data_IF_327900718597
#
_entry.id   IF_327900718597
#
_cell.length_a   1.000
_cell.length_b   1.000
_cell.length_c   1.000
_cell.angle_alpha   90.00
_cell.angle_beta   90.00
_cell.angle_gamma   90.00
#
_symmetry.space_group_name_H-M   'P 1'
#
loop_
_entity.id
_entity.type
_entity.pdbx_description
1 polymer ?
#
# COMPACT_ATOMS: atom_id res chain seq x y z
N UNK A 1 -22.75 0.94 11.70
CA UNK A 1 -22.56 0.00 12.25
C UNK A 1 -21.60 -0.76 13.28
N UNK A 2 -21.79 -0.78 14.15
CA UNK A 2 -20.49 -1.34 15.28
C UNK A 2 -19.88 -2.98 14.45
N UNK A 3 -18.84 -2.94 14.47
CA UNK A 3 -18.27 -4.17 14.19
C UNK A 3 -17.97 -4.80 15.57
N UNK A 4 -19.48 -5.31 16.42
CA UNK A 4 -19.61 -6.27 17.07
C UNK A 4 -18.05 -7.56 16.64
N UNK A 5 -17.25 -8.06 17.47
CA UNK A 5 -16.25 -8.97 17.51
C UNK A 5 -17.23 -10.40 18.11
N UNK A 6 -17.33 -11.33 17.46
CA UNK A 6 -18.37 -12.33 17.54
C UNK A 6 -17.14 -13.36 17.84
N UNK A 7 -16.60 -13.64 19.02
CA UNK A 7 -15.90 -15.48 19.51
C UNK A 7 -14.29 -14.35 20.00
N UNK A 8 -13.73 -15.36 19.82
CA UNK A 8 -12.15 -14.90 20.18
C UNK A 8 -11.64 -14.97 18.67
N UNK A 9 -10.55 -13.80 18.39
CA UNK A 9 -10.24 -13.63 16.96
C UNK A 9 -8.99 -13.30 17.27
N UNK A 10 -8.01 -13.46 16.50
CA UNK A 10 -6.72 -12.41 16.29
C UNK A 10 -6.99 -11.73 15.13
N UNK A 11 -6.37 -10.25 15.48
CA UNK A 11 -6.28 -9.11 14.57
C UNK A 11 -4.57 -8.72 14.38
N UNK A 12 -4.88 -9.27 12.76
CA UNK A 12 -3.09 -8.97 11.93
C UNK A 12 -3.64 -7.55 11.52
N UNK A 13 -2.61 -6.75 12.05
CA UNK A 13 -2.76 -5.49 11.34
C UNK A 13 -1.35 -4.96 10.60
N UNK A 14 -1.00 -6.55 9.92
CA UNK A 14 0.37 -6.50 9.11
C UNK A 14 0.16 -5.80 7.75
N UNK A 15 -0.87 -5.26 7.29
CA UNK A 15 -1.40 -4.74 6.19
C UNK A 15 -1.86 -3.15 6.10
N UNK A 16 -1.54 -2.58 7.13
CA UNK A 16 -1.79 -0.95 7.80
C UNK A 16 -1.07 -0.76 8.50
N UNK A 17 -0.04 -1.47 9.34
CA UNK A 17 0.19 -0.46 10.67
C UNK A 17 1.64 0.27 9.96
N UNK A 18 2.68 -0.88 9.21
CA UNK A 18 3.94 0.18 8.82
C UNK A 18 3.28 1.52 8.28
N UNK A 19 2.03 1.82 7.37
CA UNK A 19 1.60 2.83 6.44
C UNK A 19 1.15 3.78 8.30
N UNK A 20 0.78 3.37 9.01
CA UNK A 20 -0.04 4.15 10.04
C UNK A 20 1.06 4.61 11.05
N UNK A 21 2.39 3.86 11.23
CA UNK A 21 3.06 4.42 11.65
C UNK A 21 4.15 5.60 10.93
N UNK A 22 3.87 5.64 9.58
CA UNK A 22 4.57 6.19 8.34
C UNK A 22 4.23 8.10 9.02
N UNK A 23 2.57 8.03 9.09
CA UNK A 23 1.92 9.05 9.34
C UNK A 23 2.23 9.48 10.76
N UNK A 24 2.00 8.30 11.32
CA UNK A 24 2.67 9.23 12.98
C UNK A 24 3.54 9.68 13.41
N UNK A 25 4.79 9.18 12.26
CA UNK A 25 6.30 9.99 12.57
C UNK A 25 6.28 11.04 12.12
N UNK A 26 5.50 10.78 10.48
CA UNK A 26 5.45 12.66 9.73
C UNK A 26 5.01 13.41 10.44
N UNK A 27 3.73 13.22 11.42
CA UNK A 27 2.84 14.28 11.80
C UNK A 27 3.76 15.21 13.67
N UNK A 28 5.02 14.45 13.81
CA UNK A 28 5.67 14.50 14.82
C UNK A 28 7.05 15.07 14.60
N UNK A 29 7.22 15.18 13.43
CA UNK A 29 9.11 15.67 13.08
C UNK A 29 8.64 17.45 12.57
N UNK A 30 9.87 17.79 13.07
CA UNK A 30 9.53 19.71 12.95
C UNK A 30 10.58 19.66 12.00
N UNK A 31 10.32 19.63 10.41
CA UNK A 31 11.28 19.81 9.09
C UNK A 31 11.48 21.40 9.46
N UNK A 32 12.65 21.51 8.53
CA UNK A 32 13.39 22.58 8.27
C UNK A 32 13.31 22.92 6.95
N UNK A 33 13.33 24.06 6.52
CA UNK A 33 12.58 24.34 5.10
C UNK A 33 13.50 23.70 3.86
N UNK A 34 14.51 23.34 3.80
CA UNK A 34 15.69 23.28 2.95
C UNK A 34 16.11 21.76 3.20
N UNK A 35 14.90 20.63 4.25
CA UNK A 35 15.00 19.70 4.21
C UNK A 35 14.34 18.82 3.50
N UNK A 36 15.08 17.69 2.77
CA UNK A 36 14.29 16.55 1.84
C UNK A 36 14.26 15.43 2.87
N UNK A 37 13.18 14.86 2.95
CA UNK A 37 12.85 13.52 4.01
C UNK A 37 12.04 12.37 3.07
N UNK A 38 12.49 11.21 3.15
CA UNK A 38 11.79 10.52 2.84
C UNK A 38 12.10 9.19 3.80
N UNK A 39 10.70 9.01 4.36
CA UNK A 39 10.49 7.70 5.44
C UNK A 39 10.44 6.54 4.21
N UNK A 40 10.86 5.38 5.34
CA UNK A 40 10.90 4.30 4.34
C UNK A 40 10.19 3.04 5.67
N UNK A 41 9.94 2.26 6.14
CA UNK A 41 9.55 1.12 6.50
C UNK A 41 8.58 -0.06 5.75
N UNK A 42 10.32 -0.82 5.51
CA UNK A 42 9.70 -2.14 4.64
C UNK A 42 9.18 -2.10 3.38
N UNK A 43 9.67 -0.81 2.77
CA UNK A 43 9.27 -0.47 1.75
C UNK A 43 7.87 0.09 0.84
N UNK A 44 7.14 0.63 2.23
CA UNK A 44 6.33 1.47 2.64
C UNK A 44 7.15 2.96 2.61
N UNK A 45 7.09 3.85 1.41
CA UNK A 45 6.78 4.84 1.04
C UNK A 45 6.70 6.48 1.60
N UNK A 46 6.85 7.22 2.53
CA UNK A 46 6.50 8.64 2.86
C UNK A 46 7.04 9.85 2.37
N UNK A 47 6.78 10.84 1.67
CA UNK A 47 7.41 11.67 0.60
C UNK A 47 6.88 13.20 2.34
N UNK A 48 7.92 12.58 3.44
CA UNK A 48 7.03 14.09 4.54
C UNK A 48 7.72 15.57 3.33
N UNK A 49 9.32 15.66 2.59
CA UNK A 49 9.10 16.90 1.95
C UNK A 49 10.26 16.37 0.76
N UNK A 50 10.33 17.16 0.01
CA UNK A 50 11.00 16.95 -1.32
C UNK A 50 9.95 16.13 -2.53
N UNK A 51 10.96 15.73 -3.46
CA UNK A 51 10.13 15.09 -4.48
C UNK A 51 11.50 13.60 -4.76
N UNK A 52 10.79 12.58 -4.96
CA UNK A 52 11.51 11.47 -4.86
C UNK A 52 11.25 10.59 -6.48
N UNK A 53 12.10 9.95 -6.85
CA UNK A 53 12.28 9.11 -7.88
C UNK A 53 12.01 7.70 -7.28
N UNK A 54 10.92 7.08 -7.68
CA UNK A 54 10.76 5.81 -7.22
C UNK A 54 10.88 4.39 -8.01
N UNK A 55 11.75 3.57 -8.00
CA UNK A 55 11.54 2.67 -8.94
C UNK A 55 10.86 1.32 -8.63
N UNK A 56 9.62 1.01 -9.31
CA UNK A 56 8.77 -0.21 -8.69
C UNK A 56 9.29 -1.68 -9.07
N UNK A 57 9.70 -2.12 -7.64
CA UNK A 57 10.48 -3.21 -8.30
C UNK A 57 9.56 -4.60 -9.21
N UNK A 58 10.90 -5.22 -10.04
CA UNK A 58 10.32 -6.02 -11.26
C UNK A 58 9.39 -5.27 -12.62
N UNK A 59 9.16 -4.23 -12.34
CA UNK A 59 8.13 -3.45 -13.30
C UNK A 59 8.88 -2.94 -14.70
N UNK A 60 9.73 -2.74 -14.42
CA UNK A 60 11.08 -1.38 -14.85
C UNK A 60 10.39 0.03 -14.77
N UNK A 61 9.36 0.40 -14.10
CA UNK A 61 8.57 1.29 -13.89
C UNK A 61 8.84 2.13 -12.83
N UNK A 62 9.10 3.43 -13.18
CA UNK A 62 9.12 4.75 -11.82
C UNK A 62 8.39 5.45 -12.20
N UNK A 63 7.85 6.22 -10.82
CA UNK A 63 7.80 7.35 -10.79
C UNK A 63 8.22 8.36 -9.60
N UNK A 64 7.57 9.39 -9.54
CA UNK A 64 7.74 10.69 -8.61
C UNK A 64 7.26 10.95 -7.61
N UNK A 65 7.29 10.29 -6.40
CA UNK A 65 6.89 10.64 -5.49
C UNK A 65 6.82 12.05 -4.53
N UNK A 66 5.83 12.77 -4.74
CA UNK A 66 5.58 14.26 -3.98
C UNK A 66 5.69 14.16 -2.70
N UNK A 67 6.13 15.64 -2.11
CA UNK A 67 5.84 15.91 -0.82
C UNK A 67 4.17 16.00 -0.45
N UNK A 68 4.24 15.23 0.40
CA UNK A 68 3.00 14.69 1.10
C UNK A 68 2.22 13.74 0.52
N UNK A 69 2.77 13.13 0.36
CA UNK A 69 2.49 11.74 -0.38
C UNK A 69 2.83 10.20 -0.24
N UNK A 70 2.87 9.04 -0.08
CA UNK A 70 2.83 7.77 -0.02
C UNK A 70 2.54 6.83 -0.82
N UNK A 71 3.76 6.15 -0.85
CA UNK A 71 3.28 4.52 -1.44
C UNK A 71 3.25 3.59 -0.95
N UNK A 72 3.01 2.41 -0.99
CA UNK A 72 3.06 1.25 -0.74
C UNK A 72 2.70 0.22 -1.75
N UNK A 73 3.21 -1.12 -1.30
CA UNK A 73 3.59 -2.09 -2.38
C UNK A 73 3.42 -3.41 -1.79
N UNK A 74 1.65 -4.27 -2.15
CA UNK A 74 1.73 -5.30 -1.60
C UNK A 74 1.91 -6.69 -2.85
N UNK A 75 2.87 -7.43 -2.73
CA UNK A 75 3.27 -8.68 -3.79
C UNK A 75 3.35 -10.09 -2.93
N UNK A 76 3.63 -11.00 -3.65
CA UNK A 76 4.59 -12.24 -3.51
C UNK A 76 5.58 -12.60 -3.89
N UNK A 77 6.23 -11.23 -3.88
CA UNK A 77 7.93 -11.28 -4.47
C UNK A 77 8.42 -11.61 -3.47
N UNK A 78 8.11 -10.48 -2.12
CA UNK A 78 9.19 -10.62 -0.58
C UNK A 78 9.12 -11.63 0.20
N UNK A 79 7.81 -12.08 0.35
CA UNK A 79 7.28 -13.46 1.74
C UNK A 79 6.45 -14.42 0.73
N UNK A 80 6.74 -14.60 -1.00
CA UNK A 80 5.80 -15.86 -1.05
C UNK A 80 4.17 -15.51 -0.86
N UNK A 81 4.02 -16.33 -0.85
CA UNK A 81 2.19 -16.33 -0.90
C UNK A 81 1.50 -16.56 0.24
N UNK A 82 1.44 -15.15 0.94
CA UNK A 82 1.38 -14.82 2.44
C UNK A 82 -0.14 -14.06 2.65
N UNK A 83 -0.44 -13.30 1.62
CA UNK A 83 -1.73 -12.75 1.67
C UNK A 83 -2.73 -13.73 1.35
N UNK A 84 -3.88 -13.39 2.06
CA UNK A 84 -4.85 -14.50 2.29
C UNK A 84 -6.14 -13.11 1.58
N UNK A 85 -6.99 -14.35 0.93
CA UNK A 85 -8.14 -14.09 0.78
C UNK A 85 -8.96 -14.19 1.38
N UNK A 86 -10.11 -13.40 2.64
CA UNK A 86 -11.09 -14.05 3.48
C UNK A 86 -12.03 -14.59 2.99
N UNK A 87 -12.64 -14.12 1.55
CA UNK A 87 -13.71 -13.90 0.81
C UNK A 87 -13.85 -15.97 0.10
N UNK A 88 -12.56 -16.51 -0.10
CA UNK A 88 -12.31 -17.89 -0.61
C UNK A 88 -11.85 -18.55 0.67
N UNK A 89 -11.56 -17.87 1.66
CA UNK A 89 -11.05 -18.95 2.50
C UNK A 89 -9.72 -19.36 2.49
N UNK A 90 -8.62 -18.98 1.47
CA UNK A 90 -7.40 -19.43 0.92
C UNK A 90 -6.53 -18.44 0.81
N UNK A 91 -5.29 -18.70 0.32
CA UNK A 91 -4.56 -17.72 -0.03
C UNK A 91 -4.64 -17.22 -1.55
N UNK A 92 -4.49 -15.94 -1.84
CA UNK A 92 -4.90 -15.57 -3.22
C UNK A 92 -3.90 -16.38 -4.28
N UNK A 93 -4.78 -16.62 -5.71
CA UNK A 93 -4.34 -16.66 -6.22
C UNK A 93 -4.72 -15.60 -7.35
N UNK A 94 -3.82 -15.02 -8.00
CA UNK A 94 -4.20 -14.79 -9.46
C UNK A 94 -2.89 -14.06 -9.99
N UNK A 95 -2.73 -13.63 -11.32
CA UNK A 95 -1.96 -13.19 -12.23
C UNK A 95 -1.26 -11.49 -12.07
N UNK A 96 -1.44 -11.30 -10.60
CA UNK A 96 -0.88 -10.34 -9.78
C UNK A 96 0.47 -10.69 -9.47
N UNK A 97 1.31 -10.08 -9.77
CA UNK A 97 3.23 -10.24 -8.93
C UNK A 97 2.92 -9.45 -7.69
N UNK A 98 2.80 -7.89 -8.44
CA UNK A 98 2.76 -6.60 -7.12
C UNK A 98 1.37 -5.53 -7.46
N UNK A 99 0.85 -5.22 -6.60
CA UNK A 99 0.55 -3.57 -6.39
C UNK A 99 1.24 -2.99 -5.99
N UNK A 100 1.37 -1.36 -6.62
CA UNK A 100 1.52 -0.13 -5.97
C UNK A 100 0.83 0.53 -5.95
N UNK A 101 0.50 1.41 -4.39
CA UNK A 101 -0.60 2.26 -4.04
C UNK A 101 -0.01 3.48 -4.16
N UNK A 102 -0.16 4.74 -4.71
CA UNK A 102 0.27 5.93 -4.34
C UNK A 102 -1.24 7.13 -3.36
N UNK A 103 -0.62 7.26 -2.20
CA UNK A 103 -1.86 8.37 -1.65
C UNK A 103 -1.86 9.18 -0.97
N UNK A 104 -2.23 10.38 -0.36
CA UNK A 104 -2.11 11.37 0.29
C UNK A 104 -1.44 10.68 1.72
N UNK A 105 -1.80 9.69 2.24
CA UNK A 105 -1.70 9.14 3.01
C UNK A 105 -0.92 7.64 3.47
N UNK A 106 -0.42 7.29 3.86
CA UNK A 106 0.63 6.11 4.32
C UNK A 106 -0.36 4.93 4.69
N UNK A 107 -1.01 5.01 5.43
CA UNK A 107 -1.93 4.33 6.33
C UNK A 107 -2.80 3.94 4.88
N UNK A 108 -3.71 4.85 4.01
CA UNK A 108 -4.48 4.51 3.07
C UNK A 108 -3.87 3.53 1.90
N UNK A 109 -2.20 4.26 1.32
CA UNK A 109 -1.50 3.48 0.62
C UNK A 109 -1.35 2.10 1.10
N UNK A 110 -1.19 1.67 2.48
CA UNK A 110 -0.91 0.16 2.81
C UNK A 110 -2.05 -0.68 3.37
N UNK A 111 -2.85 0.14 3.28
CA UNK A 111 -4.56 -0.98 3.51
C UNK A 111 -4.60 -1.02 2.25
N UNK A 112 -5.15 -0.33 1.18
CA UNK A 112 -4.67 -0.70 -0.26
C UNK A 112 -4.55 -1.64 -1.24
N UNK A 113 -3.18 -0.75 -0.73
CA UNK A 113 -2.12 -2.04 -1.51
C UNK A 113 -2.74 -3.73 -1.39
N UNK A 114 -2.74 -3.87 -0.14
CA UNK A 114 -3.30 -5.02 0.23
C UNK A 114 -4.54 -5.68 -0.04
N UNK A 115 -5.62 -5.12 -0.57
CA UNK A 115 -6.92 -4.96 -1.03
C UNK A 115 -6.91 -5.40 -2.01
N UNK A 116 -6.55 -4.30 -2.85
CA UNK A 116 -6.34 -4.47 -4.47
C UNK A 116 -5.47 -5.26 -4.75
N UNK A 117 -4.57 -6.12 -4.33
CA UNK A 117 -3.70 -7.58 -4.46
C UNK A 117 -4.75 -8.72 -4.48
N UNK A 118 -5.57 -8.60 -3.37
CA UNK A 118 -6.63 -9.57 -3.07
C UNK A 118 -7.80 -9.40 -4.12
N UNK A 119 -8.19 -8.36 -4.68
CA UNK A 119 -9.44 -8.16 -5.37
C UNK A 119 -8.68 -8.43 -7.04
N UNK A 120 -7.58 -7.86 -6.90
CA UNK A 120 -7.32 -7.68 -8.56
C UNK A 120 -7.62 -7.12 -9.66
N UNK A 121 -7.08 -6.83 -11.13
CA UNK A 121 -7.20 -5.23 -11.75
C UNK A 121 -9.08 -5.50 -12.36
N UNK A 122 -9.54 -6.31 -12.52
CA UNK A 122 -10.89 -6.75 -12.69
C UNK A 122 -11.77 -6.51 -12.47
N UNK A 123 -11.69 -6.81 -10.81
CA UNK A 123 -12.98 -6.56 -9.86
C UNK A 123 -13.32 -4.80 -10.08
N UNK A 124 -14.34 -4.98 -10.02
CA UNK A 124 -15.23 -3.64 -10.22
C UNK A 124 -15.17 -2.96 -9.47
N UNK A 125 -15.10 -3.54 -7.89
CA UNK A 125 -14.62 -2.49 -7.02
C UNK A 125 -12.82 -1.83 -6.68
N UNK A 126 -11.98 -1.97 -7.62
CA UNK A 126 -11.14 -1.43 -7.90
C UNK A 126 -11.40 0.24 -8.01
N UNK A 127 -11.84 0.23 -9.16
CA UNK A 127 -12.25 1.57 -9.53
C UNK A 127 -13.17 2.53 -8.49
N UNK A 128 -14.33 2.21 -7.98
CA UNK A 128 -14.52 3.00 -6.86
C UNK A 128 -13.90 2.78 -6.06
N UNK A 129 -12.98 2.29 -5.14
CA UNK A 129 -12.45 2.59 -4.40
C UNK A 129 -11.27 3.71 -4.67
N UNK A 130 -10.78 3.36 -6.02
CA UNK A 130 -9.89 4.79 -6.08
C UNK A 130 -9.97 5.68 -6.57
N UNK A 131 -11.32 5.93 -6.97
CA UNK A 131 -12.35 7.33 -7.05
C UNK A 131 -12.07 7.72 -6.13
N UNK A 132 -13.06 6.99 -4.76
CA UNK A 132 -12.96 6.82 -3.17
C UNK A 132 -12.42 7.18 -2.54
N UNK A 133 -11.28 7.21 -2.56
CA UNK A 133 -9.52 7.41 -1.62
C UNK A 133 -8.95 8.43 -2.49
N UNK A 134 -9.48 8.55 -3.65
CA UNK A 134 -8.32 9.39 -4.85
C UNK A 134 -6.98 8.72 -4.61
N UNK A 135 -6.95 7.45 -5.04
CA UNK A 135 -5.32 7.02 -5.18
C UNK A 135 -4.62 6.77 -6.42
N UNK A 136 -3.71 6.52 -6.86
CA UNK A 136 -3.25 6.13 -7.94
C UNK A 136 -2.54 4.50 -7.83
N UNK A 137 -2.81 3.71 -8.92
CA UNK A 137 -2.45 2.38 -9.13
C UNK A 137 -1.71 1.63 -9.81
N UNK A 138 -0.43 1.05 -9.39
CA UNK A 138 0.29 0.82 -10.70
C UNK A 138 0.71 -1.14 -10.21
N UNK A 139 -0.15 -1.56 -11.60
CA UNK A 139 -0.32 -3.04 -11.46
C UNK A 139 1.28 -3.65 -12.19
N UNK A 140 1.56 -4.49 -11.45
CA UNK A 140 2.66 -5.21 -12.36
C UNK A 140 2.10 -6.86 -12.30
N UNK A 141 2.22 -7.28 -13.38
CA UNK A 141 0.98 -8.80 -13.72
C UNK A 141 2.75 -9.94 -13.51
N UNK A 142 2.30 -10.85 -13.10
CA UNK A 142 3.48 -12.05 -13.56
C UNK A 142 3.72 -12.19 -14.94
N UNK A 143 4.68 -12.53 -15.69
CA UNK A 143 5.24 -12.63 -16.33
C UNK A 143 4.68 -14.01 -17.32
N UNK A 144 4.39 -14.14 -18.37
CA UNK A 144 3.77 -15.15 -19.36
C UNK A 144 5.28 -15.67 -20.20
#
# INVERSE_FOLDING_TARGET
SDPRWKGPCTLDLGGIAKGYALDMIARRMNLKDDEAVLLDIGGNLLAVSGEWKIAVARSGKTFVLRQGTACSTSGEYFRGKHIYDPRKGSVVSNDVESVTVIASSATVADALSTVFFVLGPEDAKVEQITQKYNVEVIWTMKGR
#
